data_IF_111036476019
#
_entry.id   IF_111036476019
#
_cell.length_a   1.000
_cell.length_b   1.000
_cell.length_c   1.000
_cell.angle_alpha   90.00
_cell.angle_beta   90.00
_cell.angle_gamma   90.00
#
_symmetry.space_group_name_H-M   'P 1'
#
loop_
_entity.id
_entity.type
_entity.pdbx_description
1 polymer ?
#
# COMPACT_ATOMS: atom_id res chain seq x y z
N UNK A 1 -28.09 11.98 -20.12
CA UNK A 1 -27.44 12.04 -18.69
C UNK A 1 -27.05 10.40 -18.29
N UNK A 2 -25.79 10.50 -18.22
CA UNK A 2 -24.80 9.29 -17.21
C UNK A 2 -24.40 8.05 -18.70
N UNK A 3 -24.15 8.21 -19.30
CA UNK A 3 -22.75 7.50 -20.76
C UNK A 3 -22.25 6.11 -19.52
N UNK A 4 -22.04 5.58 -18.79
CA UNK A 4 -21.44 4.74 -18.05
C UNK A 4 -20.59 3.55 -19.34
N UNK A 5 -19.16 4.20 -19.99
CA UNK A 5 -18.99 3.23 -20.47
C UNK A 5 -18.04 2.18 -19.23
N UNK A 6 -18.92 1.14 -19.21
CA UNK A 6 -18.23 -0.15 -18.27
C UNK A 6 -17.37 -0.68 -19.26
N UNK A 7 -16.21 -0.20 -18.65
CA UNK A 7 -14.76 -0.72 -19.26
C UNK A 7 -14.73 -2.28 -18.43
N UNK A 8 -15.59 -3.26 -18.48
CA UNK A 8 -15.48 -4.65 -18.15
C UNK A 8 -13.75 -5.31 -18.84
N UNK A 9 -12.98 -4.98 -18.32
CA UNK A 9 -11.79 -5.85 -18.09
C UNK A 9 -12.01 -7.09 -17.52
N UNK A 10 -11.65 -7.93 -18.30
CA UNK A 10 -12.41 -9.33 -18.49
C UNK A 10 -11.46 -10.25 -17.01
N UNK A 11 -10.17 -9.37 -16.76
CA UNK A 11 -8.99 -10.00 -15.35
C UNK A 11 -9.39 -8.70 -14.59
N UNK A 12 -10.27 -7.78 -14.02
CA UNK A 12 -10.59 -6.83 -13.21
C UNK A 12 -10.24 -7.69 -11.69
N UNK A 13 -9.24 -7.16 -11.39
CA UNK A 13 -9.76 -7.75 -9.24
C UNK A 13 -10.50 -6.52 -9.35
N UNK A 14 -10.71 -5.28 -9.41
CA UNK A 14 -11.92 -4.67 -9.15
C UNK A 14 -12.76 -4.89 -7.97
N UNK A 15 -13.71 -6.06 -8.17
CA UNK A 15 -15.04 -6.61 -6.94
C UNK A 15 -14.01 -7.11 -5.43
N UNK A 16 -12.30 -7.23 -6.05
CA UNK A 16 -12.45 -7.97 -4.31
C UNK A 16 -11.89 -6.33 -3.44
N UNK A 17 -12.00 -5.33 -4.23
CA UNK A 17 -11.35 -4.07 -3.60
C UNK A 17 -12.61 -3.61 -3.75
N UNK A 18 -13.81 -3.46 -3.86
CA UNK A 18 -14.70 -2.29 -4.32
C UNK A 18 -15.19 -1.86 -2.44
N UNK A 19 -15.34 -0.86 -3.04
CA UNK A 19 -15.39 0.01 -1.61
C UNK A 19 -13.64 0.93 -0.57
N UNK A 20 -12.88 0.07 -1.57
CA UNK A 20 -11.82 0.07 -0.37
C UNK A 20 -10.45 0.18 -1.24
N UNK A 21 -10.78 1.31 -2.27
CA UNK A 21 -9.53 1.62 -3.16
C UNK A 21 -9.71 3.55 -2.89
N UNK A 22 -8.61 3.55 -2.42
CA UNK A 22 -8.24 5.31 -1.88
C UNK A 22 -6.88 5.51 -2.67
N UNK A 23 -7.35 7.31 -3.09
CA UNK A 23 -6.35 7.69 -4.02
C UNK A 23 -5.54 9.04 -2.93
N UNK A 24 -4.43 9.61 -3.43
CA UNK A 24 -3.69 10.83 -3.12
C UNK A 24 -4.69 11.89 -3.39
N UNK A 25 -5.79 11.93 -3.94
CA UNK A 25 -6.69 13.31 -4.24
C UNK A 25 -7.71 13.40 -2.79
N UNK A 26 -7.75 12.16 -2.11
CA UNK A 26 -9.00 12.29 -1.15
C UNK A 26 -7.76 12.91 0.42
N UNK A 27 -6.76 13.15 -0.04
CA UNK A 27 -5.87 13.69 1.15
C UNK A 27 -5.50 14.71 0.89
N UNK A 28 -5.20 15.30 2.20
CA UNK A 28 -4.11 16.90 1.81
C UNK A 28 -2.75 16.74 1.39
N UNK A 29 -2.19 15.69 1.69
CA UNK A 29 -1.08 15.41 1.67
C UNK A 29 -0.56 14.10 0.66
N UNK A 30 0.20 14.32 -0.20
CA UNK A 30 1.05 12.78 -0.83
C UNK A 30 1.84 12.23 0.46
N UNK A 31 1.95 10.98 -0.41
CA UNK A 31 3.26 10.36 0.21
C UNK A 31 4.48 11.18 -0.02
N UNK A 32 5.34 11.52 0.64
CA UNK A 32 5.61 10.62 2.04
C UNK A 32 5.05 11.01 3.13
N UNK A 33 3.86 11.90 3.05
CA UNK A 33 2.80 11.92 4.52
C UNK A 33 2.15 10.58 4.68
N UNK A 34 1.92 10.50 6.16
CA UNK A 34 0.77 9.24 6.27
C UNK A 34 -0.54 9.23 5.84
N UNK A 35 -0.85 10.45 5.25
CA UNK A 35 -2.43 10.97 5.35
C UNK A 35 -3.01 9.62 4.57
N UNK A 36 -3.02 9.31 3.43
CA UNK A 36 -3.49 8.27 2.74
C UNK A 36 -3.35 6.92 3.31
N UNK A 37 -2.60 6.36 3.80
CA UNK A 37 -2.52 4.44 4.72
C UNK A 37 -3.35 5.55 6.25
N UNK A 38 -3.38 6.65 6.41
CA UNK A 38 -4.09 6.65 7.85
C UNK A 38 -5.57 6.85 7.16
N UNK A 39 -6.16 7.40 5.95
CA UNK A 39 -7.52 7.48 5.58
C UNK A 39 -7.89 6.31 5.42
N UNK A 40 -7.30 5.06 4.35
CA UNK A 40 -7.30 4.19 4.27
C UNK A 40 -7.82 3.37 5.47
N UNK A 41 -6.61 3.16 6.58
CA UNK A 41 -6.84 2.58 7.97
C UNK A 41 -8.18 2.96 8.59
N UNK A 42 -8.83 4.63 8.56
CA UNK A 42 -9.61 4.83 9.57
C UNK A 42 -11.16 4.32 8.77
N UNK A 43 -11.13 4.60 7.21
CA UNK A 43 -12.35 4.05 6.08
C UNK A 43 -12.58 2.57 6.64
N UNK A 44 -11.47 2.00 6.75
CA UNK A 44 -11.89 0.33 7.03
C UNK A 44 -11.99 -0.01 7.97
N UNK A 45 -11.95 0.93 9.02
CA UNK A 45 -12.25 1.00 10.71
C UNK A 45 -10.81 -0.01 11.40
N UNK A 46 -9.62 -0.59 10.56
CA UNK A 46 -8.62 -1.05 11.33
C UNK A 46 -7.73 -0.02 11.95
N UNK A 47 -6.97 -0.46 13.28
CA UNK A 47 -6.18 0.57 13.89
C UNK A 47 -4.56 0.14 12.78
N UNK A 48 -4.16 1.45 12.75
CA UNK A 48 -2.87 1.75 11.76
C UNK A 48 -1.46 0.56 12.06
N UNK A 49 -1.78 0.18 13.21
CA UNK A 49 -0.95 -1.30 13.76
C UNK A 49 -1.36 -2.28 13.40
N UNK A 50 -2.45 -2.66 13.35
CA UNK A 50 -2.91 -4.01 12.83
C UNK A 50 -2.91 -4.14 10.86
N UNK A 51 -2.29 -2.90 10.16
CA UNK A 51 -2.02 -2.55 8.92
C UNK A 51 -0.73 -3.07 8.72
N UNK A 52 -0.48 -3.17 7.25
CA UNK A 52 0.73 -3.91 6.50
C UNK A 52 0.53 -3.11 5.09
N UNK A 53 1.51 -2.51 4.87
CA UNK A 53 2.06 -1.68 3.57
C UNK A 53 2.90 -2.51 2.98
N UNK A 54 2.21 -3.00 1.63
CA UNK A 54 3.79 -3.26 0.61
C UNK A 54 3.67 -2.17 -0.85
N UNK A 55 5.34 -1.98 -0.75
CA UNK A 55 5.59 -0.69 -1.37
C UNK A 55 6.67 -0.93 -2.37
N UNK A 56 7.43 -0.42 -3.15
CA UNK A 56 8.08 -0.18 -4.45
C UNK A 56 9.02 1.08 -4.40
N UNK A 57 7.99 2.11 -3.62
CA UNK A 57 8.69 3.42 -3.75
C UNK A 57 9.56 3.84 -2.11
N UNK A 58 10.41 4.74 -2.80
CA UNK A 58 11.18 4.86 -1.36
C UNK A 58 10.00 5.98 -0.94
N UNK A 59 9.41 7.25 -1.22
CA UNK A 59 8.43 8.01 -0.68
C UNK A 59 6.94 7.20 -0.11
N UNK A 60 6.70 6.04 -0.33
CA UNK A 60 5.70 4.93 -0.04
C UNK A 60 6.50 4.65 1.45
N UNK A 61 7.39 3.90 1.62
CA UNK A 61 7.78 3.38 2.53
C UNK A 61 7.92 4.28 3.84
N UNK A 62 8.38 5.41 3.36
CA UNK A 62 8.39 6.76 4.30
C UNK A 62 7.22 6.69 4.81
N UNK A 63 5.38 6.98 4.03
CA UNK A 63 4.46 7.19 4.39
C UNK A 63 3.85 6.04 5.08
N UNK A 64 4.32 4.50 5.08
CA UNK A 64 4.07 3.74 5.56
C UNK A 64 4.51 3.73 6.96
N UNK A 65 6.02 4.14 7.45
CA UNK A 65 6.32 4.31 8.51
C UNK A 65 6.05 5.50 9.60
N UNK A 66 5.72 6.31 8.34
CA UNK A 66 4.76 7.96 9.15
C UNK A 66 3.52 7.05 9.90
N UNK A 67 2.82 6.69 9.01
CA UNK A 67 1.57 6.20 9.62
C UNK A 67 1.73 4.72 10.46
N UNK A 68 3.10 4.68 11.65
CA UNK A 68 3.22 3.54 12.14
C UNK A 68 2.72 2.39 11.60
N UNK A 69 2.92 2.04 10.44
CA UNK A 69 2.78 0.81 9.47
C UNK A 69 3.51 -0.03 9.46
N UNK A 70 3.35 -1.15 9.82
CA UNK A 70 4.18 -2.29 9.27
C UNK A 70 4.78 -2.31 7.84
N UNK A 71 5.75 -2.11 7.13
CA UNK A 71 6.28 -2.11 5.50
C UNK A 71 6.44 -3.41 5.05
N UNK A 72 6.62 -3.61 3.72
CA UNK A 72 7.04 -5.19 3.21
C UNK A 72 7.74 -4.14 1.75
N UNK A 73 8.92 -3.52 1.39
CA UNK A 73 9.33 -2.95 0.70
C UNK A 73 9.28 -4.06 -0.28
N UNK A 74 9.11 -3.92 -1.61
CA UNK A 74 9.43 -4.78 -2.95
C UNK A 74 10.37 -4.35 -3.86
N UNK A 75 11.68 -5.09 -3.61
CA UNK A 75 12.89 -4.57 -4.29
C UNK A 75 13.30 -4.89 -5.83
N UNK A 76 12.04 -5.22 -6.31
CA UNK A 76 12.76 -5.81 -7.63
C UNK A 76 11.60 -4.91 -8.39
N UNK A 77 11.62 -3.73 -8.37
CA UNK A 77 10.81 -2.42 -8.93
C UNK A 77 12.38 -1.64 -9.47
N UNK A 78 11.81 -0.31 -9.90
CA UNK A 78 12.75 0.45 -10.23
C UNK A 78 13.33 1.36 -8.84
N UNK A 79 13.00 0.81 -7.93
CA UNK A 79 13.22 1.70 -6.72
C UNK A 79 14.35 0.43 -5.77
N UNK A 80 15.73 1.01 -6.03
CA UNK A 80 17.27 0.11 -5.19
C UNK A 80 16.89 -0.56 -3.78
N UNK A 81 16.66 -1.37 -3.61
CA UNK A 81 16.83 -2.46 -2.39
C UNK A 81 17.11 -0.93 -1.18
N UNK A 82 18.31 -0.71 -1.47
CA UNK A 82 18.87 0.62 0.02
C UNK A 82 17.84 1.69 0.25
N UNK A 83 16.79 2.28 -0.86
CA UNK A 83 16.07 2.98 -0.21
C UNK A 83 15.06 2.54 0.09
N UNK A 84 14.78 1.04 0.10
CA UNK A 84 13.35 0.43 0.80
C UNK A 84 13.74 0.39 2.28
N UNK A 85 14.97 -0.01 2.54
CA UNK A 85 15.42 -0.25 3.87
C UNK A 85 15.18 0.80 5.42
N UNK A 86 15.02 0.70 6.56
CA UNK A 86 15.07 1.31 7.55
C UNK A 86 13.65 0.54 8.82
N UNK A 87 13.48 1.42 9.61
CA UNK A 87 12.73 0.71 10.92
C UNK A 87 11.36 0.23 9.94
N UNK A 88 10.85 -1.17 10.87
CA UNK A 88 9.45 -1.32 9.91
C UNK A 88 9.32 -1.24 8.72
N UNK A 89 10.43 -2.13 8.22
CA UNK A 89 10.68 -2.63 7.03
C UNK A 89 11.01 -3.56 6.39
N UNK A 90 10.54 -4.82 5.87
CA UNK A 90 10.95 -5.87 5.57
C UNK A 90 11.00 -6.11 3.67
N UNK A 91 12.36 -5.47 3.60
CA UNK A 91 12.58 -5.58 2.26
C UNK A 91 12.69 -6.97 1.60
N UNK A 92 11.87 -7.16 0.59
CA UNK A 92 12.18 -8.24 -0.73
C UNK A 92 12.28 -8.32 -1.77
N UNK A 93 11.79 -9.05 -2.78
CA UNK A 93 12.25 -8.87 -4.20
C UNK A 93 11.16 -10.30 -5.16
N UNK A 94 10.26 -10.60 -4.02
CA UNK A 94 9.62 -11.80 -5.11
C UNK A 94 8.24 -11.66 -4.40
N UNK A 95 7.61 -11.36 -4.92
CA UNK A 95 5.81 -12.08 -4.51
C UNK A 95 5.26 -12.67 -4.03
N UNK A 96 6.04 -13.68 -4.60
CA UNK A 96 5.38 -15.72 -3.82
C UNK A 96 5.97 -15.62 -1.86
N UNK A 97 7.09 -14.44 -1.83
CA UNK A 97 7.71 -14.69 -0.50
C UNK A 97 6.44 -13.53 0.19
N UNK A 98 5.77 -13.16 -0.18
CA UNK A 98 4.84 -12.08 0.73
C UNK A 98 3.75 -13.01 1.59
N UNK A 99 3.11 -14.12 1.20
CA UNK A 99 2.35 -15.10 2.08
C UNK A 99 2.77 -15.15 3.37
N UNK A 100 4.01 -15.80 3.08
CA UNK A 100 5.09 -16.87 4.38
C UNK A 100 5.65 -15.57 5.38
N UNK A 101 5.75 -14.17 4.59
CA UNK A 101 6.44 -13.02 5.55
C UNK A 101 5.09 -12.44 6.03
N UNK A 102 3.67 -12.49 5.58
CA UNK A 102 2.65 -12.15 6.55
C UNK A 102 2.31 -13.03 7.39
N UNK A 103 2.77 -14.27 7.13
CA UNK A 103 2.30 -15.56 8.41
C UNK A 103 3.34 -15.24 9.63
N UNK A 104 4.31 -14.75 9.20
CA UNK A 104 5.70 -15.13 10.21
C UNK A 104 5.83 -13.39 11.03
N UNK A 105 4.74 -12.84 10.81
CA UNK A 105 4.37 -11.46 11.08
C UNK A 105 3.84 -10.94 12.53
#
# INVERSE_FOLDING_TARGET
THNSASWRCRRSRYPRFEGRIFSATEVAHGKPAPDLFLHAAVAMGVPPVACVVVEDSHYGVQAARAAGMRCFGYANGLTPAHRLEGPGTVVFDDMRKLPALLDAA
#
